data_IF_680303599982
#
_entry.id   IF_680303599982
#
_cell.length_a   1.000
_cell.length_b   1.000
_cell.length_c   1.000
_cell.angle_alpha   90.00
_cell.angle_beta   90.00
_cell.angle_gamma   90.00
#
_symmetry.space_group_name_H-M   'P 1'
#
loop_
_entity.id
_entity.type
_entity.pdbx_description
1 polymer ?
#
# COMPACT_ATOMS: atom_id res chain seq x y z
N UNK A 1 7.19 -10.82 29.28
CA UNK A 1 7.46 -9.31 28.66
C UNK A 1 6.75 -9.25 27.38
N UNK A 2 5.50 -9.31 26.93
CA UNK A 2 4.56 -9.52 25.90
C UNK A 2 5.51 -7.82 25.11
N UNK A 3 5.72 -8.54 23.61
CA UNK A 3 6.37 -7.69 22.89
C UNK A 3 4.96 -7.19 22.18
N UNK A 4 3.91 -5.45 22.24
CA UNK A 4 3.20 -5.26 21.20
C UNK A 4 3.69 -4.35 20.19
N UNK A 5 3.37 -4.18 19.01
CA UNK A 5 3.98 -3.63 17.99
C UNK A 5 2.87 -2.69 17.00
N UNK A 6 2.60 -1.96 16.54
CA UNK A 6 1.58 -0.74 16.34
C UNK A 6 1.92 -0.52 14.88
N UNK A 7 1.28 -1.02 13.82
CA UNK A 7 1.77 -0.79 12.24
C UNK A 7 0.54 -0.32 11.98
N UNK A 8 1.09 1.06 11.13
CA UNK A 8 -0.41 2.00 10.55
C UNK A 8 0.22 2.07 8.74
N UNK A 9 -0.62 1.66 8.24
CA UNK A 9 -0.55 1.27 6.73
C UNK A 9 -1.31 2.65 5.55
N UNK A 10 -1.04 3.06 4.79
CA UNK A 10 -1.49 4.10 3.89
C UNK A 10 -2.72 3.29 3.25
N UNK A 11 -4.06 4.19 3.85
CA UNK A 11 -5.31 3.25 2.77
C UNK A 11 -6.44 4.53 2.43
N UNK A 12 -7.57 4.24 1.82
CA UNK A 12 -8.90 4.92 1.58
C UNK A 12 -9.26 4.50 2.56
N UNK A 13 -9.95 4.86 3.84
CA UNK A 13 -11.38 4.91 4.39
C UNK A 13 -12.12 4.29 3.94
N UNK A 14 -12.74 4.33 2.69
CA UNK A 14 -13.83 4.15 1.99
C UNK A 14 -13.81 2.36 1.47
N UNK A 15 -12.59 1.89 1.16
CA UNK A 15 -12.32 0.30 1.06
C UNK A 15 -12.79 -0.23 2.34
N UNK A 16 -12.99 -1.10 2.08
CA UNK A 16 -13.55 -2.33 3.35
C UNK A 16 -12.19 -2.92 3.79
N UNK A 17 -11.75 -2.51 5.13
CA UNK A 17 -10.69 -3.42 5.63
C UNK A 17 -9.85 -4.88 5.18
N UNK A 18 -10.92 -5.25 4.37
CA UNK A 18 -9.94 -6.71 3.49
C UNK A 18 -9.34 -7.09 2.47
N UNK A 19 -9.53 -5.62 1.43
CA UNK A 19 -8.49 -5.77 0.58
C UNK A 19 -6.96 -5.51 0.73
N UNK A 20 -6.42 -4.62 1.35
CA UNK A 20 -5.28 -4.16 1.51
C UNK A 20 -4.61 -4.62 2.88
N UNK A 21 -5.50 -5.16 3.70
CA UNK A 21 -5.09 -6.22 4.43
C UNK A 21 -4.84 -7.56 4.46
N UNK A 22 -5.38 -8.16 3.51
CA UNK A 22 -5.18 -9.33 3.77
C UNK A 22 -4.12 -10.31 3.46
N UNK A 23 -2.75 -9.22 2.87
CA UNK A 23 -1.23 -9.96 2.91
C UNK A 23 -0.86 -9.42 3.95
N UNK A 24 -0.40 -8.45 4.33
CA UNK A 24 -0.31 -7.90 5.93
C UNK A 24 -0.60 -8.48 7.30
N UNK A 25 -1.78 -8.97 7.14
CA UNK A 25 -2.38 -10.11 8.14
C UNK A 25 -1.83 -11.01 8.47
N UNK A 26 -1.80 -12.02 6.93
CA UNK A 26 -1.29 -13.38 7.19
C UNK A 26 0.15 -12.84 6.81
N UNK A 27 0.90 -12.27 6.78
CA UNK A 27 2.59 -12.43 7.43
C UNK A 27 3.06 -12.15 8.90
N UNK A 28 2.23 -11.38 9.34
CA UNK A 28 2.44 -10.81 10.80
C UNK A 28 1.69 -12.13 11.38
N UNK A 29 0.68 -12.62 11.49
CA UNK A 29 0.37 -14.28 11.92
C UNK A 29 1.32 -15.02 11.79
N UNK A 30 2.07 -15.77 10.07
CA UNK A 30 3.08 -16.30 10.06
C UNK A 30 4.53 -15.90 10.90
N UNK A 31 4.49 -14.56 10.85
CA UNK A 31 5.88 -14.16 11.73
C UNK A 31 5.37 -14.39 12.97
N UNK A 32 4.58 -13.80 13.86
CA UNK A 32 4.56 -14.45 14.90
C UNK A 32 4.35 -15.66 15.75
N UNK A 33 4.13 -16.60 14.67
CA UNK A 33 3.75 -18.30 15.05
C UNK A 33 5.28 -18.73 14.40
N UNK A 34 6.33 -18.09 14.01
CA UNK A 34 7.36 -18.15 14.09
C UNK A 34 8.66 -18.01 15.36
N UNK A 35 7.65 -17.39 16.33
CA UNK A 35 8.45 -16.51 17.70
C UNK A 35 8.24 -17.39 18.53
N UNK A 36 9.47 -17.69 19.40
CA UNK A 36 8.97 -18.58 21.10
C UNK A 36 8.56 -17.58 21.80
N UNK A 37 8.03 -16.09 21.78
CA UNK A 37 8.07 -15.17 22.65
C UNK A 37 6.66 -14.29 22.19
N UNK A 38 5.71 -14.83 23.06
CA UNK A 38 4.62 -13.80 22.97
C UNK A 38 4.23 -12.56 22.73
N UNK A 39 3.45 -12.11 21.16
CA UNK A 39 3.50 -10.55 21.23
C UNK A 39 2.35 -10.46 20.00
N UNK A 40 2.25 -9.54 19.87
CA UNK A 40 1.04 -9.00 19.35
C UNK A 40 1.28 -7.92 18.19
N UNK A 41 0.79 -8.24 17.12
CA UNK A 41 0.71 -6.95 15.71
C UNK A 41 -0.74 -6.11 15.66
N UNK A 42 -0.83 -5.15 15.70
CA UNK A 42 -1.95 -4.24 15.61
C UNK A 42 -1.65 -3.43 14.06
N UNK A 43 -2.53 -3.36 13.38
CA UNK A 43 -2.73 -2.73 11.99
C UNK A 43 -4.04 -1.65 12.04
N UNK A 44 -3.19 -0.42 12.21
CA UNK A 44 -3.79 0.48 11.80
C UNK A 44 -4.13 1.31 10.30
N UNK A 45 -5.44 1.73 9.71
CA UNK A 45 -5.37 2.26 8.24
C UNK A 45 -5.43 3.69 8.17
N UNK A 46 -4.79 4.48 7.48
CA UNK A 46 -5.11 5.49 7.07
C UNK A 46 -4.47 6.50 6.07
N UNK A 47 -4.62 7.48 5.84
CA UNK A 47 -4.00 8.22 5.12
C UNK A 47 -2.78 8.74 5.08
N UNK A 48 -1.52 8.81 3.94
CA UNK A 48 -0.30 9.20 4.16
C UNK A 48 0.11 10.04 5.16
N UNK A 49 -0.60 11.47 5.29
CA UNK A 49 -0.09 12.35 5.78
C UNK A 49 -0.38 11.96 7.23
N UNK A 50 -1.57 11.44 7.78
CA UNK A 50 -2.19 11.06 9.28
C UNK A 50 -1.01 9.76 9.77
N UNK A 51 -0.47 9.14 8.86
CA UNK A 51 0.45 7.76 9.20
C UNK A 51 1.86 8.52 9.63
N UNK A 52 2.39 9.55 8.84
CA UNK A 52 3.74 10.48 8.93
C UNK A 52 3.20 10.93 10.33
N UNK A 53 2.32 11.61 10.80
CA UNK A 53 2.03 12.44 11.76
C UNK A 53 1.91 11.51 13.39
N UNK A 54 1.79 10.56 13.25
CA UNK A 54 1.17 9.06 13.99
C UNK A 54 2.80 8.69 14.31
N UNK A 55 3.82 8.43 13.05
CA UNK A 55 5.12 7.71 13.14
C UNK A 55 5.92 9.16 14.33
N UNK A 56 5.85 10.48 13.78
CA UNK A 56 6.35 11.66 14.36
C UNK A 56 6.06 11.73 16.18
N UNK A 57 4.67 11.32 16.08
CA UNK A 57 4.06 11.51 17.70
C UNK A 57 4.37 10.43 18.24
N UNK A 58 5.26 8.90 17.92
CA UNK A 58 5.39 7.64 18.43
C UNK A 58 3.97 7.14 18.97
N UNK A 59 3.17 7.49 18.16
CA UNK A 59 1.69 6.59 18.06
C UNK A 59 1.41 5.39 17.66
N UNK A 60 2.88 5.21 16.85
CA UNK A 60 3.46 3.76 16.06
C UNK A 60 4.36 3.28 16.00
N UNK A 61 4.49 2.03 15.86
CA UNK A 61 6.35 1.53 15.80
C UNK A 61 6.44 1.86 14.53
N UNK A 62 5.70 1.48 13.49
CA UNK A 62 5.79 0.87 12.20
C UNK A 62 5.54 2.08 11.11
N UNK A 63 5.84 2.81 10.26
CA UNK A 63 5.01 3.23 9.27
C UNK A 63 4.66 2.10 7.42
N UNK A 64 3.84 1.87 7.07
CA UNK A 64 3.54 1.29 5.64
C UNK A 64 3.14 2.40 4.61
N UNK A 65 3.72 3.32 3.87
CA UNK A 65 3.23 4.14 3.03
C UNK A 65 3.59 3.96 1.41
N UNK A 66 3.37 4.73 0.65
CA UNK A 66 3.78 4.90 -0.30
C UNK A 66 4.33 6.16 -1.41
N UNK A 67 4.66 6.96 0.04
CA UNK A 67 5.07 8.35 -0.20
C UNK A 67 7.10 8.13 0.35
N UNK A 68 7.37 7.87 -0.98
CA UNK A 68 8.77 8.09 -1.12
C UNK A 68 9.75 9.05 -0.55
N UNK A 69 8.81 10.31 -0.84
CA UNK A 69 10.19 11.58 -0.26
C UNK A 69 9.46 11.88 0.83
N UNK A 70 8.22 11.31 1.49
CA UNK A 70 7.86 11.45 3.09
C UNK A 70 8.51 10.63 4.01
N UNK A 71 8.99 9.05 3.20
CA UNK A 71 9.83 8.44 3.84
C UNK A 71 11.52 8.84 4.10
N UNK A 72 11.76 9.59 3.17
CA UNK A 72 13.37 10.15 3.45
C UNK A 72 13.11 11.14 4.49
N UNK A 73 11.71 12.10 4.39
CA UNK A 73 12.22 13.17 5.37
C UNK A 73 12.20 12.63 6.97
N UNK A 74 11.29 11.35 7.14
CA UNK A 74 10.86 10.90 8.35
C UNK A 74 12.37 10.17 8.50
N UNK A 75 13.26 9.82 8.27
CA UNK A 75 14.91 9.50 8.30
C UNK A 75 15.46 10.41 8.73
N UNK A 76 15.62 11.56 7.66
CA UNK A 76 16.58 12.67 7.78
C UNK A 76 16.53 13.73 9.11
N UNK A 77 14.95 14.02 9.39
CA UNK A 77 14.08 14.65 10.65
C UNK A 77 14.37 13.09 11.92
N UNK A 78 14.71 12.54 11.85
CA UNK A 78 14.95 11.70 12.77
C UNK A 78 13.56 10.48 13.16
N UNK A 79 12.59 10.88 12.48
CA UNK A 79 11.37 10.35 13.34
C UNK A 79 11.49 8.80 13.04
N UNK A 80 12.18 8.56 12.15
CA UNK A 80 12.16 6.89 11.73
C UNK A 80 14.05 6.60 11.89
N UNK A 81 14.11 5.46 12.39
CA UNK A 81 15.49 4.96 12.26
C UNK A 81 16.04 4.40 10.40
N UNK A 82 14.73 4.25 9.94
CA UNK A 82 15.59 3.60 8.49
C UNK A 82 13.77 3.72 7.98
N UNK A 83 14.29 3.30 6.67
CA UNK A 83 13.53 3.63 5.42
C UNK A 83 13.41 2.29 4.41
N UNK A 84 12.28 1.68 3.80
CA UNK A 84 12.73 0.67 3.28
C UNK A 84 11.92 0.28 2.17
N UNK A 85 12.10 -0.14 0.76
CA UNK A 85 10.90 -1.02 -0.12
C UNK A 85 10.90 -3.06 0.73
N UNK A 86 9.21 -2.79 0.73
CA UNK A 86 9.16 -4.28 1.17
C UNK A 86 8.32 -5.03 0.30
N UNK A 87 6.96 -3.92 -0.49
CA UNK A 87 6.62 -4.33 -1.38
C UNK A 87 6.56 -3.74 -2.84
N UNK A 88 6.64 -4.04 -4.33
CA UNK A 88 6.46 -3.78 -5.39
C UNK A 88 5.21 -4.33 -5.40
N UNK A 89 4.06 -3.04 -5.97
CA UNK A 89 3.27 -3.55 -6.67
C UNK A 89 3.07 -2.76 -8.13
N UNK A 90 2.13 -3.61 -9.21
CA UNK A 90 2.30 -3.39 -10.79
C UNK A 90 0.69 -2.78 -10.89
N UNK A 91 0.83 -1.59 -11.38
CA UNK A 91 -0.32 -1.32 -12.21
C UNK A 91 -0.45 -2.44 -13.22
N UNK A 92 -1.85 -2.35 -13.81
CA UNK A 92 -2.20 -3.36 -14.92
C UNK A 92 -3.92 -2.62 -15.38
N UNK A 93 -3.60 -2.20 -17.15
CA UNK A 93 -4.92 -1.53 -17.57
C UNK A 93 -5.54 -2.91 -17.72
N UNK A 94 -6.89 -3.27 -17.36
CA UNK A 94 -7.73 -3.73 -17.31
C UNK A 94 -9.02 -3.52 -17.97
N UNK A 95 -9.61 -4.04 -18.97
CA UNK A 95 -11.08 -4.12 -19.46
C UNK A 95 -11.98 -5.07 -19.96
N UNK A 96 -12.83 -4.61 -20.31
CA UNK A 96 -14.00 -5.97 -21.31
C UNK A 96 -13.05 -7.30 -21.89
N UNK A 97 -13.30 -8.57 -21.82
CA UNK A 97 -13.26 -9.50 -22.23
C UNK A 97 -13.13 -9.20 -23.96
N UNK A 98 -14.08 -8.45 -24.72
CA UNK A 98 -14.47 -8.02 -26.01
C UNK A 98 -13.11 -7.42 -26.58
N UNK A 99 -12.21 -6.66 -25.96
CA UNK A 99 -11.27 -5.56 -25.72
C UNK A 99 -11.94 -4.49 -27.24
N UNK A 100 -13.02 -4.33 -26.79
CA UNK A 100 -13.41 -2.90 -28.01
C UNK A 100 -12.39 -1.82 -28.14
N UNK A 101 -11.65 -1.56 -27.56
CA UNK A 101 -10.26 -0.51 -28.06
C UNK A 101 -9.59 -1.39 -28.27
N UNK A 102 -8.94 -2.52 -28.31
CA UNK A 102 -8.02 -3.36 -28.88
C UNK A 102 -6.85 -2.81 -28.37
N UNK A 103 -6.42 -2.84 -26.85
CA UNK A 103 -5.44 -2.33 -26.46
C UNK A 103 -4.57 -3.75 -26.28
N UNK A 104 -4.77 -5.05 -26.37
CA UNK A 104 -4.44 -6.44 -25.97
C UNK A 104 -2.53 -6.14 -26.32
N UNK A 105 -2.43 -5.59 -27.35
CA UNK A 105 -1.36 -5.69 -28.66
C UNK A 105 -0.47 -4.50 -28.92
N UNK A 106 -0.66 -3.24 -27.95
CA UNK A 106 -0.57 -2.35 -27.93
C UNK A 106 0.94 -2.00 -27.03
N UNK A 107 2.40 -1.41 -27.58
CA UNK A 107 2.97 -1.61 -27.25
C UNK A 107 3.78 -0.44 -26.47
N UNK A 108 3.40 0.47 -25.87
CA UNK A 108 2.94 1.15 -24.90
C UNK A 108 1.34 2.16 -23.89
N UNK A 109 1.52 2.34 -22.84
CA UNK A 109 0.36 2.53 -21.93
C UNK A 109 0.06 4.14 -22.69
N UNK A 110 0.14 4.81 -23.34
CA UNK A 110 0.14 5.83 -23.68
C UNK A 110 -1.12 5.77 -25.19
N UNK A 111 -0.30 5.06 -25.82
CA UNK A 111 -0.82 4.27 -27.31
C UNK A 111 -2.67 3.75 -26.73
N UNK A 112 -2.39 2.89 -25.36
CA UNK A 112 -3.12 2.09 -24.94
C UNK A 112 -4.56 3.62 -24.26
N UNK A 113 -4.28 4.10 -23.98
CA UNK A 113 -5.03 5.39 -23.75
C UNK A 113 -5.65 6.03 -24.20
N UNK A 114 -4.87 6.43 -25.92
CA UNK A 114 -5.47 7.15 -26.99
C UNK A 114 -5.97 6.20 -27.88
N UNK A 115 -6.26 5.09 -27.43
CA UNK A 115 -7.19 3.99 -28.74
C UNK A 115 -8.13 3.82 -27.48
N UNK A 116 -8.22 3.64 -25.94
CA UNK A 116 -9.82 3.87 -25.27
C UNK A 116 -10.33 5.25 -25.20
N UNK A 117 -9.49 6.83 -26.08
CA UNK A 117 -10.12 8.09 -25.86
C UNK A 117 -11.16 7.74 -27.69
N UNK A 118 -10.63 6.63 -28.50
CA UNK A 118 -11.11 7.17 -29.65
C UNK A 118 -12.45 6.48 -29.58
N UNK A 119 -12.92 5.46 -28.79
CA UNK A 119 -14.12 4.71 -28.33
C UNK A 119 -15.19 5.70 -29.19
N UNK A 120 -16.23 5.36 -29.85
CA UNK A 120 -17.42 5.88 -29.70
C UNK A 120 -18.47 5.63 -28.32
N UNK A 121 -18.66 7.32 -27.93
CA UNK A 121 -19.15 6.71 -26.61
C UNK A 121 -20.77 6.14 -27.20
N UNK A 122 -21.38 5.22 -26.95
CA UNK A 122 -22.28 4.80 -26.92
C UNK A 122 -23.65 5.37 -26.13
N UNK A 123 -24.29 6.30 -26.64
CA UNK A 123 -25.47 7.30 -26.21
C UNK A 123 -26.82 6.56 -26.15
#
# INVERSE_FOLDING_TARGET
MQAETSIQQHGNMATQPTQVFGQGEALAKDYLSLRDTPGSIEWVCNHSRNTQLALFHGHIDLALTYEREQEEISVLEGWAENAGCIFHDHFCLIGPEQDPANIRQVQSIEEAFEQILLLPSHQ
#
